data_IF_605061490424
#
_entry.id   IF_605061490424
#
_cell.length_a   1.000
_cell.length_b   1.000
_cell.length_c   1.000
_cell.angle_alpha   90.00
_cell.angle_beta   90.00
_cell.angle_gamma   90.00
#
_symmetry.space_group_name_H-M   'P 1'
#
loop_
_entity.id
_entity.type
_entity.pdbx_description
1 polymer ?
2 polymer ?
3 polymer ?
4 non-polymer ?
5 non-polymer ?
6 non-polymer ?
7 water ?
#
loop_
_entity_poly.entity_id
_entity_poly.type
_entity_poly.pdbx_seq_one_letter_code
_entity_poly.pdbx_strand_id
2 'polydeoxyribonucleotide' '(DA)(DA)(DA)(DT)(DT)(DG)(DC)(DC)(DG)(DA)(DA)(DG)(DA)(DC)(DG)(DA)' ?
3 'polydeoxyribonucleotide' '(DT)(DC)(DG)(DT)(DC)(DT)(DT)(DC)(DG)(DG)(DC)(DA)(DA)(DT)(DT)' ?
#
# COMPACT_ATOMS: atom_id res chain seq x y z
N UNK A 1 10.02 -25.53 3.74
CA UNK A 1 9.74 -26.40 4.86
C UNK A 1 9.24 -25.63 6.05
N UNK A 2 8.13 -26.09 6.63
CA UNK A 2 7.47 -25.35 7.72
C UNK A 2 8.43 -24.98 8.84
N UNK A 3 9.49 -25.78 9.06
CA UNK A 3 10.42 -25.53 10.15
C UNK A 3 11.46 -24.48 9.78
N UNK A 4 12.08 -24.61 8.60
CA UNK A 4 12.89 -23.52 8.08
C UNK A 4 12.10 -22.22 8.06
N UNK A 5 10.87 -22.29 7.55
CA UNK A 5 10.06 -21.09 7.40
C UNK A 5 9.71 -20.49 8.75
N UNK A 6 9.42 -21.34 9.75
CA UNK A 6 9.17 -20.83 11.10
C UNK A 6 10.40 -20.12 11.65
N UNK A 7 11.58 -20.71 11.43
CA UNK A 7 12.80 -20.06 11.87
C UNK A 7 12.99 -18.71 11.19
N UNK A 8 12.63 -18.61 9.91
CA UNK A 8 12.74 -17.32 9.23
C UNK A 8 11.79 -16.31 9.86
N UNK A 9 10.53 -16.72 10.10
CA UNK A 9 9.56 -15.80 10.69
C UNK A 9 10.03 -15.30 12.06
N UNK A 10 10.68 -16.16 12.84
CA UNK A 10 11.19 -15.73 14.15
C UNK A 10 12.23 -14.63 14.00
N UNK A 11 13.17 -14.79 13.06
CA UNK A 11 14.17 -13.75 12.88
C UNK A 11 13.56 -12.46 12.32
N UNK A 12 12.36 -12.53 11.77
CA UNK A 12 11.68 -11.36 11.21
C UNK A 12 10.83 -10.58 12.22
N UNK A 13 10.60 -11.14 13.41
CA UNK A 13 9.75 -10.46 14.39
C UNK A 13 10.39 -9.15 14.83
N UNK A 14 9.58 -8.10 14.88
CA UNK A 14 10.04 -6.79 15.31
C UNK A 14 10.29 -6.79 16.81
N UNK A 15 11.27 -5.99 17.22
CA UNK A 15 11.54 -5.78 18.63
C UNK A 15 10.55 -4.78 19.22
N UNK A 16 9.93 -5.14 20.34
CA UNK A 16 8.96 -4.25 20.96
C UNK A 16 9.60 -2.93 21.38
N UNK A 17 10.84 -2.99 21.89
CA UNK A 17 11.50 -1.75 22.27
C UNK A 17 11.73 -0.84 21.07
N UNK A 18 12.10 -1.42 19.93
CA UNK A 18 12.31 -0.61 18.73
C UNK A 18 11.01 -0.02 18.22
N UNK A 19 9.92 -0.80 18.28
CA UNK A 19 8.61 -0.26 17.92
C UNK A 19 8.34 0.99 18.74
N UNK A 20 8.53 0.88 20.06
CA UNK A 20 8.22 1.99 20.95
C UNK A 20 9.05 3.22 20.59
N UNK A 21 10.35 3.04 20.39
CA UNK A 21 11.21 4.13 19.96
C UNK A 21 10.76 4.71 18.63
N UNK A 22 10.62 3.85 17.62
CA UNK A 22 10.31 4.37 16.29
C UNK A 22 8.95 5.07 16.28
N UNK A 23 7.93 4.44 16.88
CA UNK A 23 6.60 5.05 16.88
C UNK A 23 6.61 6.38 17.62
N UNK A 24 7.40 6.49 18.68
CA UNK A 24 7.50 7.76 19.37
C UNK A 24 8.05 8.85 18.48
N UNK A 25 9.08 8.53 17.69
CA UNK A 25 9.65 9.51 16.78
C UNK A 25 8.65 9.87 15.69
N UNK A 26 8.01 8.87 15.10
CA UNK A 26 7.12 9.11 13.98
C UNK A 26 5.91 9.92 14.42
N UNK A 27 5.29 9.51 15.52
CA UNK A 27 4.09 10.21 15.99
C UNK A 27 4.40 11.67 16.33
N UNK A 28 5.57 11.91 16.92
CA UNK A 28 5.92 13.28 17.27
C UNK A 28 6.02 14.17 16.05
N UNK A 29 6.68 13.70 14.99
CA UNK A 29 6.83 14.50 13.79
C UNK A 29 5.50 14.60 13.05
N UNK A 30 4.75 13.50 12.96
CA UNK A 30 3.49 13.53 12.24
C UNK A 30 2.52 14.49 12.91
N UNK A 31 2.43 14.43 14.25
CA UNK A 31 1.53 15.33 14.97
C UNK A 31 1.93 16.78 14.73
N UNK A 32 3.23 17.04 14.66
CA UNK A 32 3.70 18.37 14.37
C UNK A 32 3.20 18.85 13.02
N UNK A 33 3.30 18.00 12.00
CA UNK A 33 2.90 18.41 10.66
C UNK A 33 1.39 18.61 10.54
N UNK A 34 0.60 17.72 11.13
CA UNK A 34 -0.86 17.87 11.09
C UNK A 34 -1.31 19.16 11.75
N UNK A 35 -0.76 19.47 12.92
CA UNK A 35 -1.09 20.72 13.60
C UNK A 35 -0.86 21.91 12.69
N UNK A 36 0.26 21.91 11.97
CA UNK A 36 0.59 23.02 11.08
C UNK A 36 -0.37 23.08 9.90
N UNK A 37 -0.64 21.93 9.30
CA UNK A 37 -1.50 21.88 8.12
C UNK A 37 -2.92 22.30 8.44
N UNK A 38 -3.38 22.05 9.67
CA UNK A 38 -4.73 22.42 10.08
C UNK A 38 -4.91 23.91 10.25
N UNK A 39 -3.81 24.65 10.33
CA UNK A 39 -3.86 26.10 10.44
C UNK A 39 -4.00 26.78 9.09
N UNK A 40 -3.90 26.02 8.00
CA UNK A 40 -3.92 26.58 6.66
C UNK A 40 -5.31 26.50 6.06
N UNK A 41 -5.75 27.59 5.43
CA UNK A 41 -7.06 27.60 4.80
C UNK A 41 -7.23 26.45 3.81
N UNK A 42 -6.19 26.14 3.03
CA UNK A 42 -6.34 25.09 2.03
C UNK A 42 -6.40 23.69 2.64
N UNK A 43 -5.68 23.44 3.73
CA UNK A 43 -5.60 22.09 4.28
C UNK A 43 -6.38 21.96 5.59
N UNK A 44 -7.35 22.86 5.81
CA UNK A 44 -8.23 22.87 6.98
C UNK A 44 -8.79 21.50 7.34
N UNK A 45 -9.24 20.75 6.34
CA UNK A 45 -9.93 19.52 6.65
C UNK A 45 -9.05 18.27 6.66
N UNK A 46 -7.77 18.44 6.96
CA UNK A 46 -6.82 17.33 6.87
C UNK A 46 -6.97 16.41 8.07
N UNK A 47 -6.72 15.12 7.83
CA UNK A 47 -6.75 14.12 8.87
C UNK A 47 -5.78 13.02 8.50
N UNK A 48 -5.42 12.22 9.49
CA UNK A 48 -4.41 11.18 9.36
C UNK A 48 -5.04 9.83 9.04
N UNK A 49 -4.55 9.17 8.02
CA UNK A 49 -4.85 7.74 7.82
C UNK A 49 -3.51 7.02 7.71
N UNK A 50 -3.20 6.19 8.71
CA UNK A 50 -1.97 5.40 8.68
C UNK A 50 -2.17 4.18 7.77
N UNK A 51 -1.19 3.89 6.93
CA UNK A 51 -1.33 2.87 5.89
C UNK A 51 -0.11 1.97 5.86
N UNK A 52 -0.24 0.85 5.14
CA UNK A 52 0.93 0.06 4.80
C UNK A 52 1.37 -0.92 5.88
N UNK A 53 2.57 -1.47 5.66
CA UNK A 53 3.00 -2.70 6.34
C UNK A 53 2.99 -2.56 7.86
N UNK A 54 3.56 -1.48 8.38
CA UNK A 54 3.67 -1.36 9.84
C UNK A 54 2.30 -1.35 10.50
N UNK A 55 1.35 -0.60 9.93
CA UNK A 55 0.04 -0.50 10.56
C UNK A 55 -0.85 -1.68 10.23
N UNK A 56 -0.47 -2.48 9.23
CA UNK A 56 -1.11 -3.76 8.93
C UNK A 56 -0.49 -4.93 9.69
N UNK A 57 0.60 -4.67 10.43
CA UNK A 57 1.32 -5.69 11.22
C UNK A 57 1.95 -6.77 10.35
N UNK A 58 2.50 -6.37 9.20
CA UNK A 58 3.27 -7.29 8.36
C UNK A 58 4.63 -6.68 8.04
N UNK A 59 4.98 -5.61 8.75
CA UNK A 59 6.36 -5.12 8.68
C UNK A 59 7.31 -6.17 9.24
N UNK A 60 8.43 -6.38 8.56
CA UNK A 60 9.42 -7.38 8.96
C UNK A 60 10.75 -6.70 9.27
N UNK A 61 11.54 -7.39 10.11
CA UNK A 61 12.92 -7.06 10.47
C UNK A 61 13.01 -5.88 11.43
N UNK A 62 12.66 -4.67 10.98
CA UNK A 62 12.81 -3.48 11.82
C UNK A 62 11.69 -2.50 11.53
N UNK A 63 11.19 -1.78 12.54
CA UNK A 63 10.17 -0.77 12.25
C UNK A 63 10.79 0.55 11.79
N UNK A 64 11.39 0.53 10.59
CA UNK A 64 12.14 1.68 10.09
C UNK A 64 11.52 2.32 8.87
N UNK A 65 10.31 1.93 8.48
CA UNK A 65 9.62 2.49 7.32
C UNK A 65 8.15 2.62 7.65
N UNK A 66 7.62 3.82 7.55
CA UNK A 66 6.23 4.11 7.87
C UNK A 66 5.59 4.82 6.69
N UNK A 67 4.34 4.48 6.40
CA UNK A 67 3.55 5.10 5.36
C UNK A 67 2.40 5.84 6.03
N UNK A 68 2.16 7.05 5.55
CA UNK A 68 1.25 7.97 6.20
C UNK A 68 0.49 8.70 5.11
N UNK A 69 -0.83 8.78 5.27
CA UNK A 69 -1.65 9.52 4.32
C UNK A 69 -2.31 10.70 5.03
N UNK A 70 -2.14 11.88 4.48
CA UNK A 70 -2.80 13.09 4.97
C UNK A 70 -3.97 13.33 4.03
N UNK A 71 -5.16 12.92 4.45
CA UNK A 71 -6.35 12.95 3.61
C UNK A 71 -7.15 14.21 3.91
N UNK A 72 -7.75 14.78 2.87
CA UNK A 72 -8.58 15.98 2.97
C UNK A 72 -10.02 15.63 2.68
N UNK A 73 -10.90 15.84 3.66
CA UNK A 73 -12.33 15.83 3.37
C UNK A 73 -12.64 16.99 2.44
N UNK A 74 -13.21 16.69 1.29
CA UNK A 74 -13.50 17.73 0.30
C UNK A 74 -14.97 17.67 -0.01
N UNK A 75 -15.56 18.79 -0.47
CA UNK A 75 -16.93 18.74 -0.99
C UNK A 75 -17.08 17.67 -2.07
N UNK A 76 -18.32 17.38 -2.45
CA UNK A 76 -18.60 16.31 -3.40
C UNK A 76 -17.77 16.45 -4.66
N UNK A 77 -17.00 15.41 -4.95
CA UNK A 77 -16.13 15.37 -6.13
C UNK A 77 -16.92 14.86 -7.31
N UNK A 78 -16.61 15.38 -8.49
CA UNK A 78 -17.05 14.83 -9.77
C UNK A 78 -15.81 14.35 -10.51
N UNK A 79 -15.76 13.06 -10.83
CA UNK A 79 -14.59 12.42 -11.43
C UNK A 79 -14.78 12.28 -12.93
N UNK A 80 -13.67 12.41 -13.65
CA UNK A 80 -13.66 12.17 -15.09
C UNK A 80 -12.52 11.21 -15.35
N UNK A 81 -12.84 10.00 -15.81
CA UNK A 81 -11.79 9.00 -16.01
C UNK A 81 -10.82 9.47 -17.07
N UNK A 82 -9.53 9.35 -16.77
CA UNK A 82 -8.50 9.77 -17.72
C UNK A 82 -8.31 8.67 -18.76
N UNK A 83 -8.54 9.02 -20.03
CA UNK A 83 -8.41 8.07 -21.14
C UNK A 83 -9.33 6.90 -20.79
N UNK A 84 -8.87 5.66 -20.85
CA UNK A 84 -9.62 4.54 -20.32
C UNK A 84 -8.75 3.73 -19.38
N UNK A 85 -8.01 4.44 -18.52
CA UNK A 85 -7.03 3.82 -17.65
C UNK A 85 -7.63 3.21 -16.39
N UNK A 86 -8.92 3.49 -16.09
CA UNK A 86 -9.70 2.84 -15.04
C UNK A 86 -9.31 3.29 -13.63
N UNK A 87 -8.04 3.61 -13.40
CA UNK A 87 -7.60 4.05 -12.08
C UNK A 87 -7.27 5.53 -11.97
N UNK A 88 -7.12 6.24 -13.09
CA UNK A 88 -6.68 7.63 -13.10
C UNK A 88 -7.82 8.54 -13.55
N UNK A 89 -8.00 9.65 -12.83
CA UNK A 89 -9.15 10.52 -12.98
C UNK A 89 -8.73 11.98 -12.90
N UNK A 90 -9.51 12.85 -13.55
CA UNK A 90 -9.49 14.27 -13.26
C UNK A 90 -10.53 14.55 -12.18
N UNK A 91 -10.18 15.46 -11.27
CA UNK A 91 -11.07 15.85 -10.18
C UNK A 91 -11.68 17.22 -10.50
N UNK A 92 -13.01 17.27 -10.51
CA UNK A 92 -13.81 18.49 -10.57
C UNK A 92 -14.73 18.54 -9.37
N UNK A 93 -15.37 19.68 -9.16
CA UNK A 93 -16.31 19.86 -8.07
C UNK A 93 -17.71 20.16 -8.59
N UNK A 94 -18.72 19.69 -7.86
CA UNK A 94 -20.11 19.94 -8.22
C UNK A 94 -20.53 21.41 -8.00
N UNK A 97 -17.36 27.30 -6.01
CA UNK A 97 -15.99 27.46 -5.51
C UNK A 97 -15.89 28.38 -4.29
N UNK A 98 -16.84 29.32 -4.16
CA UNK A 98 -16.88 30.18 -2.97
C UNK A 98 -16.96 29.36 -1.70
N UNK A 99 -17.60 28.19 -1.75
CA UNK A 99 -17.84 27.36 -0.58
C UNK A 99 -16.72 26.37 -0.30
N UNK A 100 -15.71 26.26 -1.17
CA UNK A 100 -14.70 25.24 -0.89
C UNK A 100 -13.30 25.84 -0.80
N UNK A 101 -12.48 25.33 0.10
CA UNK A 101 -11.14 25.89 0.30
C UNK A 101 -10.10 25.40 -0.70
N UNK A 102 -10.46 24.50 -1.62
CA UNK A 102 -9.50 24.07 -2.61
C UNK A 102 -9.60 24.85 -3.92
N UNK A 103 -10.47 25.87 -4.00
CA UNK A 103 -10.69 26.57 -5.26
C UNK A 103 -9.44 27.30 -5.75
N UNK A 104 -8.50 27.62 -4.87
CA UNK A 104 -7.25 28.24 -5.30
C UNK A 104 -6.45 27.34 -6.23
N UNK A 105 -6.72 26.03 -6.23
CA UNK A 105 -5.99 25.07 -7.03
C UNK A 105 -6.71 24.67 -8.31
N UNK A 106 -7.83 25.30 -8.63
CA UNK A 106 -8.56 24.96 -9.84
C UNK A 106 -7.84 25.53 -11.06
N UNK A 107 -7.79 24.74 -12.13
CA UNK A 107 -7.34 25.19 -13.43
C UNK A 107 -8.53 25.01 -14.37
N UNK A 108 -9.39 26.02 -14.37
CA UNK A 108 -10.70 25.89 -14.97
C UNK A 108 -11.60 25.13 -14.03
N UNK A 109 -12.18 24.03 -14.49
CA UNK A 109 -12.95 23.16 -13.61
C UNK A 109 -12.10 22.08 -12.96
N UNK A 110 -10.83 21.97 -13.35
CA UNK A 110 -10.01 20.82 -12.99
C UNK A 110 -9.12 21.18 -11.80
N UNK A 111 -9.12 20.30 -10.81
CA UNK A 111 -8.27 20.42 -9.63
C UNK A 111 -6.83 20.08 -10.00
N UNK A 112 -5.91 21.01 -9.78
CA UNK A 112 -4.52 20.80 -10.14
C UNK A 112 -3.81 20.02 -9.05
N UNK A 113 -3.44 18.77 -9.34
CA UNK A 113 -2.64 18.01 -8.39
C UNK A 113 -1.29 18.68 -8.13
N UNK A 114 -0.66 19.21 -9.18
CA UNK A 114 0.67 19.74 -8.96
C UNK A 114 0.63 21.06 -8.21
N UNK A 115 -0.39 21.88 -8.45
CA UNK A 115 -0.54 23.08 -7.62
C UNK A 115 -0.75 22.69 -6.16
N UNK A 116 -1.60 21.70 -5.90
CA UNK A 116 -1.81 21.28 -4.53
C UNK A 116 -0.55 20.66 -3.93
N UNK A 117 0.12 19.79 -4.68
CA UNK A 117 1.36 19.18 -4.22
C UNK A 117 2.39 20.24 -3.85
N UNK A 118 2.45 21.31 -4.64
CA UNK A 118 3.48 22.30 -4.43
C UNK A 118 3.30 23.03 -3.11
N UNK A 119 2.05 23.38 -2.75
CA UNK A 119 1.84 24.06 -1.49
C UNK A 119 2.04 23.10 -0.32
N UNK A 120 1.57 21.87 -0.49
CA UNK A 120 1.73 20.83 0.52
C UNK A 120 3.20 20.59 0.85
N UNK A 121 4.02 20.41 -0.18
CA UNK A 121 5.46 20.23 0.05
C UNK A 121 6.09 21.46 0.68
N UNK A 122 5.71 22.65 0.21
CA UNK A 122 6.27 23.88 0.74
C UNK A 122 5.99 24.01 2.23
N UNK A 123 4.77 23.69 2.64
CA UNK A 123 4.39 23.83 4.05
C UNK A 123 5.14 22.83 4.91
N UNK A 124 5.25 21.59 4.44
CA UNK A 124 5.95 20.58 5.21
C UNK A 124 7.43 20.91 5.30
N UNK A 125 8.03 21.32 4.18
CA UNK A 125 9.47 21.59 4.19
C UNK A 125 9.80 22.69 5.18
N UNK A 126 8.94 23.72 5.27
CA UNK A 126 9.17 24.79 6.24
C UNK A 126 9.01 24.30 7.66
N UNK A 127 8.04 23.42 7.89
CA UNK A 127 7.79 22.95 9.24
C UNK A 127 8.89 22.00 9.71
N UNK A 128 9.49 21.26 8.77
CA UNK A 128 10.52 20.29 9.13
C UNK A 128 11.79 21.00 9.59
N UNK A 129 12.04 22.22 9.13
CA UNK A 129 13.17 22.98 9.67
C UNK A 129 12.93 23.38 11.12
N UNK A 130 11.66 23.50 11.53
CA UNK A 130 11.26 23.81 12.91
C UNK A 130 11.44 22.64 13.87
N UNK A 131 11.92 21.49 13.40
CA UNK A 131 12.15 20.33 14.26
C UNK A 131 13.60 19.93 14.11
N UNK A 132 14.04 18.91 14.86
CA UNK A 132 15.45 18.53 14.87
C UNK A 132 15.58 17.02 14.65
N UNK A 133 16.66 16.67 13.92
CA UNK A 133 16.94 15.30 13.51
C UNK A 133 15.85 14.78 12.58
N UNK A 134 15.39 15.66 11.69
CA UNK A 134 14.43 15.29 10.65
C UNK A 134 14.74 16.06 9.39
N UNK A 135 14.81 15.36 8.26
CA UNK A 135 15.08 15.94 6.95
C UNK A 135 14.00 15.55 5.97
N UNK A 136 13.65 16.49 5.08
CA UNK A 136 12.75 16.23 3.95
C UNK A 136 13.57 15.79 2.76
N UNK A 137 13.04 14.85 1.99
CA UNK A 137 13.42 14.68 0.60
C UNK A 137 12.14 14.68 -0.23
N UNK A 138 12.12 15.50 -1.28
CA UNK A 138 11.02 15.45 -2.24
C UNK A 138 11.08 14.11 -2.94
N UNK A 139 10.13 13.21 -2.61
CA UNK A 139 10.22 11.81 -2.97
C UNK A 139 10.28 11.62 -4.49
N UNK A 140 11.45 11.89 -5.07
CA UNK A 140 11.69 11.71 -6.49
C UNK A 140 10.53 12.26 -7.32
N UNK A 141 10.25 11.62 -8.45
CA UNK A 141 8.98 11.85 -9.13
C UNK A 141 7.85 11.18 -8.35
N UNK A 142 7.82 9.84 -8.41
CA UNK A 142 6.74 9.00 -7.89
C UNK A 142 5.39 9.39 -8.46
N UNK A 143 5.36 10.23 -9.50
CA UNK A 143 4.14 10.85 -9.96
C UNK A 143 3.57 11.86 -9.00
N UNK A 144 4.10 11.97 -7.78
CA UNK A 144 3.54 12.81 -6.75
C UNK A 144 3.07 12.06 -5.51
N UNK A 145 2.98 10.74 -5.53
CA UNK A 145 2.57 10.02 -4.33
C UNK A 145 3.51 8.85 -4.08
N UNK A 146 4.19 8.80 -2.92
CA UNK A 146 4.22 9.81 -1.85
C UNK A 146 4.76 11.14 -2.33
N UNK A 147 4.35 12.21 -1.65
CA UNK A 147 4.72 13.55 -2.05
C UNK A 147 6.07 13.94 -1.47
N UNK A 148 6.31 13.57 -0.22
CA UNK A 148 7.54 13.83 0.49
C UNK A 148 7.94 12.57 1.24
N UNK A 149 9.24 12.46 1.49
CA UNK A 149 9.79 11.42 2.36
C UNK A 149 10.60 12.08 3.46
N UNK A 150 10.29 11.74 4.70
CA UNK A 150 11.06 12.19 5.85
C UNK A 150 12.03 11.11 6.28
N UNK A 151 13.20 11.55 6.75
CA UNK A 151 14.15 10.68 7.42
C UNK A 151 14.39 11.24 8.82
N UNK A 152 14.07 10.45 9.83
CA UNK A 152 14.11 10.89 11.22
C UNK A 152 15.35 10.28 11.84
N UNK A 153 16.25 11.16 12.32
CA UNK A 153 17.53 10.79 12.91
C UNK A 153 18.22 9.68 12.10
N UNK A 154 18.24 9.89 10.79
CA UNK A 154 18.99 9.07 9.84
C UNK A 154 18.66 7.58 9.93
N UNK A 155 17.47 7.25 10.41
CA UNK A 155 17.15 5.87 10.72
C UNK A 155 15.73 5.45 10.31
N UNK A 156 14.75 6.35 10.33
CA UNK A 156 13.36 6.00 10.14
C UNK A 156 12.80 6.83 9.00
N UNK A 157 12.22 6.15 8.01
CA UNK A 157 11.67 6.79 6.82
C UNK A 157 10.17 6.90 6.95
N UNK A 158 9.65 8.08 6.61
CA UNK A 158 8.21 8.32 6.62
C UNK A 158 7.82 8.83 5.24
N UNK A 159 7.04 8.04 4.51
CA UNK A 159 6.48 8.41 3.21
C UNK A 159 5.13 9.07 3.43
N UNK A 160 5.01 10.34 3.09
CA UNK A 160 3.77 11.08 3.31
C UNK A 160 3.06 11.29 1.98
N UNK A 161 1.82 10.82 1.91
CA UNK A 161 0.99 10.90 0.72
C UNK A 161 -0.17 11.86 0.98
N UNK A 162 -0.35 12.83 0.08
CA UNK A 162 -1.51 13.69 0.09
C UNK A 162 -2.68 12.96 -0.54
N UNK A 163 -3.88 13.11 0.02
CA UNK A 163 -5.00 12.40 -0.56
C UNK A 163 -6.28 13.21 -0.41
N UNK A 164 -7.20 12.97 -1.34
CA UNK A 164 -8.55 13.50 -1.24
C UNK A 164 -9.43 12.36 -0.78
N UNK A 165 -10.35 12.65 0.12
CA UNK A 165 -11.32 11.67 0.59
C UNK A 165 -12.64 11.94 -0.11
N UNK A 166 -13.19 10.94 -0.78
CA UNK A 166 -14.54 11.08 -1.31
C UNK A 166 -15.41 10.06 -0.62
N UNK A 167 -16.59 10.52 -0.17
CA UNK A 167 -17.58 9.66 0.44
C UNK A 167 -18.65 9.21 -0.55
N UNK A 168 -18.52 9.60 -1.82
CA UNK A 168 -19.40 9.11 -2.85
C UNK A 168 -19.19 7.62 -3.06
N UNK A 169 -20.15 7.00 -3.74
CA UNK A 169 -20.04 5.61 -4.19
C UNK A 169 -18.77 5.42 -4.98
N UNK A 170 -18.16 4.24 -4.84
CA UNK A 170 -16.91 3.97 -5.52
C UNK A 170 -17.11 4.03 -7.03
N UNK A 171 -16.09 4.43 -7.78
CA UNK A 171 -16.25 4.54 -9.23
C UNK A 171 -16.57 3.22 -9.90
N UNK A 172 -17.18 3.30 -11.09
CA UNK A 172 -17.65 2.11 -11.79
C UNK A 172 -16.54 1.10 -12.04
N UNK A 173 -15.30 1.55 -12.18
CA UNK A 173 -14.22 0.61 -12.48
C UNK A 173 -13.92 -0.31 -11.31
N UNK A 174 -14.48 -0.06 -10.12
CA UNK A 174 -14.32 -0.96 -8.99
C UNK A 174 -15.45 -1.96 -8.88
N UNK A 175 -16.42 -1.90 -9.79
CA UNK A 175 -17.66 -2.65 -9.59
C UNK A 175 -17.41 -4.15 -9.48
N UNK A 176 -16.44 -4.67 -10.24
CA UNK A 176 -16.13 -6.11 -10.20
C UNK A 176 -14.88 -6.43 -9.38
N UNK A 177 -14.35 -5.47 -8.64
CA UNK A 177 -13.20 -5.73 -7.80
C UNK A 177 -13.63 -6.17 -6.43
N UNK A 178 -12.63 -6.29 -5.55
CA UNK A 178 -12.87 -6.64 -4.15
C UNK A 178 -13.71 -7.91 -4.07
N UNK A 179 -13.22 -8.96 -4.73
CA UNK A 179 -13.93 -10.23 -4.87
C UNK A 179 -13.80 -11.09 -3.60
N UNK A 180 -14.37 -10.57 -2.52
CA UNK A 180 -14.23 -11.19 -1.19
C UNK A 180 -15.48 -11.93 -0.76
N UNK A 181 -16.49 -12.06 -1.65
CA UNK A 181 -17.81 -12.52 -1.19
C UNK A 181 -17.77 -13.92 -0.59
N UNK A 182 -16.88 -14.78 -1.08
CA UNK A 182 -16.84 -16.16 -0.62
C UNK A 182 -15.79 -16.36 0.43
N UNK A 183 -15.07 -15.30 0.77
CA UNK A 183 -14.05 -15.33 1.79
C UNK A 183 -14.54 -14.55 3.00
N UNK A 184 -14.70 -13.22 2.88
CA UNK A 184 -15.10 -12.37 3.98
C UNK A 184 -16.60 -12.12 4.04
N UNK A 185 -17.34 -12.48 2.98
CA UNK A 185 -18.79 -12.44 2.84
C UNK A 185 -19.32 -11.25 2.03
N UNK A 186 -20.51 -11.43 1.47
CA UNK A 186 -21.17 -10.36 0.75
C UNK A 186 -21.56 -9.22 1.67
N UNK A 187 -21.92 -9.53 2.93
CA UNK A 187 -22.27 -8.46 3.85
C UNK A 187 -21.05 -7.59 4.17
N UNK A 188 -19.88 -8.20 4.28
CA UNK A 188 -18.68 -7.40 4.54
C UNK A 188 -18.30 -6.57 3.31
N UNK A 189 -18.41 -7.15 2.10
CA UNK A 189 -18.15 -6.37 0.89
C UNK A 189 -19.08 -5.18 0.80
N UNK A 190 -20.36 -5.35 1.14
CA UNK A 190 -21.27 -4.21 1.12
C UNK A 190 -20.83 -3.14 2.10
N UNK A 191 -20.39 -3.54 3.29
CA UNK A 191 -19.97 -2.54 4.29
C UNK A 191 -18.69 -1.82 3.88
N UNK A 192 -17.73 -2.55 3.31
CA UNK A 192 -16.50 -1.89 2.88
C UNK A 192 -16.77 -0.89 1.77
N UNK A 193 -17.67 -1.22 0.84
CA UNK A 193 -17.89 -0.32 -0.28
C UNK A 193 -18.76 0.87 0.09
N UNK A 194 -19.28 0.92 1.32
CA UNK A 194 -19.90 2.12 1.85
C UNK A 194 -18.91 3.07 2.50
N UNK A 195 -17.68 2.63 2.70
CA UNK A 195 -16.65 3.50 3.23
C UNK A 195 -16.12 4.43 2.14
N UNK A 196 -15.39 5.48 2.51
CA UNK A 196 -14.85 6.40 1.50
C UNK A 196 -13.82 5.71 0.62
N UNK A 197 -13.48 6.36 -0.49
CA UNK A 197 -12.29 6.02 -1.25
C UNK A 197 -11.40 7.25 -1.34
N UNK A 198 -10.13 7.04 -1.65
CA UNK A 198 -9.15 8.11 -1.69
C UNK A 198 -8.61 8.29 -3.11
N UNK A 199 -8.19 9.52 -3.38
CA UNK A 199 -7.51 9.89 -4.61
C UNK A 199 -6.17 10.52 -4.25
N UNK A 200 -5.08 10.00 -4.83
CA UNK A 200 -3.75 10.51 -4.54
C UNK A 200 -3.18 11.10 -5.83
N UNK A 201 -2.35 12.13 -5.77
CA UNK A 201 -1.82 12.71 -7.01
C UNK A 201 -0.84 11.74 -7.68
N UNK A 202 -1.08 11.47 -8.96
CA UNK A 202 -0.33 10.42 -9.65
C UNK A 202 -0.44 10.64 -11.16
N UNK A 203 0.70 10.79 -11.83
CA UNK A 203 0.72 10.84 -13.28
C UNK A 203 0.38 9.48 -13.89
N UNK A 204 -0.35 9.51 -14.99
CA UNK A 204 -0.47 8.35 -15.88
C UNK A 204 0.44 8.54 -17.07
N UNK A 205 1.02 7.45 -17.56
CA UNK A 205 1.99 7.52 -18.66
C UNK A 205 1.46 8.23 -19.90
N UNK A 211 0.46 11.97 -18.64
CA UNK A 211 1.20 12.86 -17.75
C UNK A 211 0.52 14.21 -17.63
N UNK A 212 -0.62 14.21 -16.92
CA UNK A 212 -1.41 15.41 -16.73
C UNK A 212 -1.66 15.69 -15.24
N UNK A 213 -2.83 16.24 -14.95
CA UNK A 213 -3.22 16.51 -13.56
C UNK A 213 -4.16 15.42 -13.07
N UNK A 214 -3.66 14.19 -13.05
CA UNK A 214 -4.47 13.03 -12.72
C UNK A 214 -4.28 12.63 -11.26
N UNK A 215 -5.29 11.95 -10.73
CA UNK A 215 -5.29 11.36 -9.41
C UNK A 215 -5.61 9.88 -9.58
N UNK A 216 -5.03 9.03 -8.75
CA UNK A 216 -5.28 7.61 -8.79
C UNK A 216 -6.08 7.16 -7.57
N UNK A 217 -7.00 6.22 -7.78
CA UNK A 217 -7.79 5.65 -6.68
C UNK A 217 -6.90 4.92 -5.68
N UNK A 218 -7.21 5.08 -4.39
CA UNK A 218 -6.46 4.41 -3.34
C UNK A 218 -7.42 3.83 -2.31
N UNK A 219 -7.14 2.60 -1.87
CA UNK A 219 -7.98 1.89 -0.90
C UNK A 219 -7.15 1.36 0.26
N UNK A 220 -6.09 2.09 0.61
CA UNK A 220 -5.20 1.69 1.69
C UNK A 220 -5.94 1.36 2.99
N UNK A 221 -7.00 2.10 3.29
CA UNK A 221 -7.75 1.82 4.51
C UNK A 221 -8.48 0.49 4.45
N UNK A 222 -8.98 0.11 3.27
CA UNK A 222 -9.66 -1.18 3.13
C UNK A 222 -8.64 -2.31 3.23
N UNK A 223 -7.50 -2.15 2.59
CA UNK A 223 -6.45 -3.16 2.68
C UNK A 223 -6.04 -3.40 4.12
N UNK A 224 -5.93 -2.31 4.89
CA UNK A 224 -5.62 -2.46 6.30
C UNK A 224 -6.76 -3.13 7.05
N UNK A 225 -8.01 -2.80 6.72
CA UNK A 225 -9.10 -3.40 7.46
C UNK A 225 -9.19 -4.89 7.19
N UNK A 226 -8.98 -5.30 5.94
CA UNK A 226 -9.01 -6.72 5.59
C UNK A 226 -7.91 -7.47 6.32
N UNK A 227 -6.69 -6.93 6.31
CA UNK A 227 -5.59 -7.64 6.95
C UNK A 227 -5.81 -7.81 8.45
N UNK A 228 -6.48 -6.88 9.12
CA UNK A 228 -6.64 -7.07 10.55
C UNK A 228 -7.96 -7.75 10.90
N UNK A 229 -8.76 -8.12 9.91
CA UNK A 229 -9.96 -8.91 10.15
C UNK A 229 -10.10 -9.78 8.91
N UNK A 230 -9.31 -10.86 8.87
CA UNK A 230 -8.91 -11.48 7.61
C UNK A 230 -9.43 -12.90 7.43
N UNK A 231 -10.15 -13.44 8.40
CA UNK A 231 -10.59 -14.81 8.29
C UNK A 231 -12.00 -14.95 7.73
N UNK A 232 -12.28 -16.16 7.26
CA UNK A 232 -13.68 -16.49 7.00
C UNK A 232 -14.42 -16.69 8.31
N UNK A 233 -13.74 -17.22 9.30
CA UNK A 233 -14.29 -17.28 10.64
C UNK A 233 -14.08 -15.95 11.34
N UNK A 234 -15.12 -15.47 12.02
CA UNK A 234 -15.00 -14.20 12.73
C UNK A 234 -13.93 -14.24 13.81
N UNK A 235 -13.65 -15.42 14.37
CA UNK A 235 -12.69 -15.57 15.45
C UNK A 235 -11.28 -15.94 14.94
N UNK A 236 -11.04 -15.94 13.63
CA UNK A 236 -9.72 -16.30 13.11
C UNK A 236 -8.64 -15.47 13.79
N UNK A 237 -7.66 -16.16 14.36
CA UNK A 237 -6.48 -15.61 15.01
C UNK A 237 -6.79 -14.89 16.32
N UNK A 238 -8.03 -14.91 16.82
CA UNK A 238 -8.31 -14.24 18.09
C UNK A 238 -7.84 -15.07 19.27
N UNK A 239 -7.79 -16.39 19.13
CA UNK A 239 -7.31 -17.29 20.16
C UNK A 239 -6.29 -18.23 19.57
N UNK A 240 -5.36 -18.70 20.42
CA UNK A 240 -4.19 -19.42 19.92
C UNK A 240 -4.57 -20.64 19.11
N UNK A 241 -5.66 -21.31 19.47
CA UNK A 241 -6.07 -22.52 18.76
C UNK A 241 -6.75 -22.27 17.42
N UNK A 242 -6.78 -21.01 16.95
CA UNK A 242 -7.36 -20.64 15.66
C UNK A 242 -6.46 -19.67 14.92
N UNK A 243 -5.15 -19.89 14.98
CA UNK A 243 -4.18 -19.06 14.30
C UNK A 243 -3.94 -19.59 12.89
N UNK A 244 -4.24 -18.77 11.88
CA UNK A 244 -3.93 -19.12 10.49
C UNK A 244 -2.55 -18.61 10.13
N UNK A 245 -2.07 -18.97 8.95
CA UNK A 245 -0.76 -18.50 8.51
C UNK A 245 -0.86 -17.46 7.40
N UNK A 246 -1.98 -16.75 7.30
CA UNK A 246 -2.10 -15.74 6.24
C UNK A 246 -1.04 -14.66 6.37
N UNK A 247 -0.96 -14.00 7.53
CA UNK A 247 0.02 -12.93 7.65
C UNK A 247 1.44 -13.46 7.56
N UNK A 248 1.68 -14.65 8.11
CA UNK A 248 2.99 -15.31 7.99
C UNK A 248 3.39 -15.48 6.53
N UNK A 249 2.47 -15.92 5.68
CA UNK A 249 2.79 -16.07 4.26
C UNK A 249 3.07 -14.73 3.61
N UNK A 250 2.29 -13.69 3.95
CA UNK A 250 2.56 -12.39 3.38
C UNK A 250 3.93 -11.87 3.82
N UNK A 251 4.30 -12.10 5.09
CA UNK A 251 5.61 -11.68 5.56
C UNK A 251 6.73 -12.38 4.80
N UNK A 252 6.56 -13.68 4.53
CA UNK A 252 7.60 -14.42 3.83
C UNK A 252 7.72 -13.96 2.38
N UNK A 253 6.58 -13.70 1.73
CA UNK A 253 6.63 -13.14 0.38
C UNK A 253 7.37 -11.82 0.36
N UNK A 254 7.04 -10.93 1.30
CA UNK A 254 7.76 -9.65 1.38
C UNK A 254 9.25 -9.86 1.61
N UNK A 255 9.62 -10.80 2.48
CA UNK A 255 11.04 -11.03 2.75
C UNK A 255 11.74 -11.59 1.52
N UNK A 256 11.08 -12.51 0.82
CA UNK A 256 11.63 -13.05 -0.42
C UNK A 256 11.96 -11.94 -1.41
N UNK A 257 10.99 -11.05 -1.68
CA UNK A 257 11.24 -9.94 -2.57
C UNK A 257 12.32 -9.02 -2.04
N UNK A 258 12.27 -8.65 -0.75
CA UNK A 258 13.28 -7.75 -0.19
C UNK A 258 14.67 -8.34 -0.35
N UNK A 259 14.83 -9.62 0.00
CA UNK A 259 16.13 -10.26 -0.09
C UNK A 259 16.60 -10.38 -1.53
N UNK A 260 15.69 -10.64 -2.48
CA UNK A 260 16.13 -10.68 -3.86
C UNK A 260 16.53 -9.30 -4.36
N UNK A 261 15.82 -8.24 -3.96
CA UNK A 261 16.17 -6.90 -4.41
C UNK A 261 17.53 -6.48 -3.88
N UNK A 262 17.88 -6.93 -2.67
CA UNK A 262 19.20 -6.65 -2.13
C UNK A 262 20.24 -7.49 -2.85
N UNK A 263 19.96 -8.78 -3.05
CA UNK A 263 20.90 -9.65 -3.73
C UNK A 263 21.28 -9.11 -5.10
N UNK A 264 20.31 -8.56 -5.83
CA UNK A 264 20.58 -8.11 -7.19
C UNK A 264 20.48 -6.60 -7.34
N UNK A 265 20.87 -5.87 -6.28
CA UNK A 265 20.73 -4.42 -6.29
C UNK A 265 21.57 -3.77 -7.38
N UNK A 266 22.68 -4.40 -7.77
CA UNK A 266 23.54 -3.82 -8.78
C UNK A 266 23.03 -4.03 -10.20
N UNK A 267 21.96 -4.81 -10.39
CA UNK A 267 21.48 -5.15 -11.71
C UNK A 267 20.24 -4.36 -12.14
N UNK A 268 19.57 -3.70 -11.20
CA UNK A 268 18.41 -2.84 -11.48
C UNK A 268 17.15 -3.53 -12.01
N UNK A 269 17.21 -4.81 -12.41
CA UNK A 269 16.02 -5.47 -12.94
C UNK A 269 14.87 -5.47 -11.94
N UNK A 270 15.17 -5.51 -10.64
CA UNK A 270 14.16 -5.73 -9.62
C UNK A 270 13.71 -4.43 -8.97
N UNK A 271 14.16 -3.28 -9.48
CA UNK A 271 13.94 -2.02 -8.78
C UNK A 271 12.46 -1.65 -8.69
N UNK A 272 11.65 -2.06 -9.66
CA UNK A 272 10.27 -1.60 -9.72
C UNK A 272 9.28 -2.51 -9.00
N UNK A 273 9.70 -3.68 -8.53
CA UNK A 273 8.79 -4.54 -7.80
C UNK A 273 8.68 -4.06 -6.36
N UNK A 274 7.46 -4.08 -5.81
CA UNK A 274 7.17 -3.39 -4.56
C UNK A 274 6.39 -4.28 -3.62
N UNK A 275 6.33 -3.86 -2.35
CA UNK A 275 5.52 -4.56 -1.37
C UNK A 275 4.05 -4.53 -1.74
N UNK A 276 3.61 -3.49 -2.46
CA UNK A 276 2.22 -3.43 -2.90
C UNK A 276 1.91 -4.54 -3.90
N UNK A 277 2.88 -4.88 -4.76
CA UNK A 277 2.71 -6.01 -5.67
C UNK A 277 2.53 -7.31 -4.90
N UNK A 278 3.37 -7.53 -3.89
CA UNK A 278 3.29 -8.75 -3.11
C UNK A 278 1.99 -8.79 -2.32
N UNK A 279 1.61 -7.67 -1.73
CA UNK A 279 0.35 -7.63 -0.98
C UNK A 279 -0.84 -7.83 -1.91
N UNK A 280 -0.82 -7.23 -3.09
CA UNK A 280 -1.92 -7.42 -4.04
C UNK A 280 -2.04 -8.87 -4.46
N UNK A 281 -0.91 -9.50 -4.80
CA UNK A 281 -0.93 -10.91 -5.17
C UNK A 281 -1.45 -11.77 -4.02
N UNK A 282 -1.06 -11.43 -2.79
CA UNK A 282 -1.49 -12.18 -1.61
C UNK A 282 -3.01 -12.12 -1.42
N UNK A 283 -3.62 -10.94 -1.61
CA UNK A 283 -5.09 -10.84 -1.56
C UNK A 283 -5.74 -11.71 -2.62
N UNK A 284 -5.17 -11.80 -3.81
CA UNK A 284 -5.74 -12.70 -4.82
C UNK A 284 -5.64 -14.16 -4.39
N UNK A 285 -4.54 -14.55 -3.75
CA UNK A 285 -4.43 -15.92 -3.23
C UNK A 285 -5.48 -16.15 -2.14
N UNK A 286 -5.79 -15.12 -1.35
CA UNK A 286 -6.84 -15.25 -0.35
C UNK A 286 -8.19 -15.48 -1.01
N UNK A 287 -8.49 -14.75 -2.09
CA UNK A 287 -9.72 -15.01 -2.83
C UNK A 287 -9.75 -16.43 -3.37
N UNK A 288 -8.58 -16.94 -3.83
CA UNK A 288 -8.52 -18.30 -4.35
C UNK A 288 -8.63 -19.35 -3.26
N UNK A 289 -8.28 -19.00 -2.03
CA UNK A 289 -8.26 -19.94 -0.92
C UNK A 289 -9.05 -19.30 0.21
N UNK A 290 -10.38 -19.29 0.11
CA UNK A 290 -11.17 -18.50 1.06
C UNK A 290 -11.31 -19.08 2.46
N UNK A 291 -11.10 -20.38 2.66
CA UNK A 291 -11.37 -20.99 3.95
C UNK A 291 -10.17 -20.92 4.89
N UNK A 292 -10.43 -20.73 6.19
CA UNK A 292 -9.31 -20.64 7.11
C UNK A 292 -8.53 -21.94 7.18
N UNK A 293 -9.20 -23.06 6.89
CA UNK A 293 -8.54 -24.37 6.88
C UNK A 293 -7.59 -24.53 5.70
N UNK A 294 -7.66 -23.68 4.68
CA UNK A 294 -6.65 -23.63 3.64
C UNK A 294 -5.45 -22.78 4.05
N UNK A 295 -5.42 -22.31 5.28
CA UNK A 295 -4.33 -21.51 5.81
C UNK A 295 -3.95 -22.01 7.18
N UNK A 296 -4.02 -23.32 7.37
CA UNK A 296 -3.66 -23.91 8.65
C UNK A 296 -2.19 -23.66 8.93
N UNK A 297 -1.87 -23.33 10.20
CA UNK A 297 -0.47 -23.09 10.56
C UNK A 297 0.40 -24.32 10.30
N UNK A 298 -0.17 -25.51 10.40
CA UNK A 298 0.59 -26.71 10.06
C UNK A 298 0.96 -26.79 8.59
N UNK A 299 0.31 -25.99 7.73
CA UNK A 299 0.52 -26.06 6.30
C UNK A 299 1.29 -24.85 5.78
N UNK A 300 2.08 -24.21 6.64
CA UNK A 300 2.81 -23.01 6.26
C UNK A 300 3.59 -23.20 4.98
N UNK A 301 4.34 -24.31 4.87
CA UNK A 301 5.11 -24.53 3.65
C UNK A 301 4.23 -24.60 2.41
N UNK A 302 3.10 -25.30 2.53
CA UNK A 302 2.16 -25.41 1.42
C UNK A 302 1.53 -24.07 1.08
N UNK A 303 1.11 -23.33 2.10
CA UNK A 303 0.43 -22.06 1.84
C UNK A 303 1.41 -21.05 1.25
N UNK A 304 2.63 -20.99 1.79
CA UNK A 304 3.65 -20.14 1.19
C UNK A 304 3.87 -20.51 -0.28
N UNK A 305 3.84 -21.81 -0.60
CA UNK A 305 4.06 -22.19 -1.99
C UNK A 305 2.91 -21.75 -2.89
N UNK A 306 1.67 -21.73 -2.38
CA UNK A 306 0.59 -21.16 -3.17
C UNK A 306 0.88 -19.71 -3.49
N UNK A 307 1.34 -18.94 -2.49
CA UNK A 307 1.67 -17.53 -2.73
C UNK A 307 2.79 -17.40 -3.76
N UNK A 308 3.84 -18.20 -3.62
CA UNK A 308 4.96 -18.14 -4.56
C UNK A 308 4.47 -18.50 -5.96
N UNK A 309 3.69 -19.57 -6.07
CA UNK A 309 3.23 -20.04 -7.38
C UNK A 309 2.30 -19.01 -8.03
N UNK A 310 1.38 -18.43 -7.27
CA UNK A 310 0.51 -17.43 -7.87
C UNK A 310 1.34 -16.23 -8.35
N UNK A 311 2.31 -15.80 -7.55
CA UNK A 311 3.13 -14.66 -7.95
C UNK A 311 3.91 -14.97 -9.22
N UNK A 312 4.41 -16.20 -9.36
CA UNK A 312 5.11 -16.58 -10.59
C UNK A 312 4.18 -16.55 -11.79
N UNK A 313 2.92 -16.97 -11.61
CA UNK A 313 1.96 -16.92 -12.72
C UNK A 313 1.69 -15.48 -13.15
N UNK A 314 1.64 -14.56 -12.20
CA UNK A 314 1.47 -13.15 -12.53
C UNK A 314 2.64 -12.63 -13.36
N UNK A 315 3.87 -12.96 -12.94
CA UNK A 315 5.04 -12.53 -13.69
C UNK A 315 5.03 -13.10 -15.10
N UNK A 316 4.74 -14.40 -15.22
CA UNK A 316 4.87 -15.07 -16.50
C UNK A 316 3.81 -14.59 -17.49
N UNK A 317 2.61 -14.30 -17.00
CA UNK A 317 1.54 -13.82 -17.87
C UNK A 317 1.49 -12.29 -17.94
N UNK A 318 2.38 -11.60 -17.23
CA UNK A 318 2.41 -10.14 -17.22
C UNK A 318 1.06 -9.57 -16.83
N UNK A 319 0.47 -10.14 -15.77
CA UNK A 319 -0.86 -9.75 -15.31
C UNK A 319 -0.90 -9.83 -13.79
N UNK A 320 -1.14 -8.70 -13.16
CA UNK A 320 -1.41 -8.65 -11.74
C UNK A 320 -2.47 -7.58 -11.58
N UNK A 321 -3.72 -8.00 -11.41
CA UNK A 321 -4.80 -7.02 -11.33
C UNK A 321 -4.75 -6.31 -10.00
N UNK A 322 -4.93 -5.00 -10.03
CA UNK A 322 -5.28 -4.28 -8.82
C UNK A 322 -6.47 -4.96 -8.17
N UNK A 323 -6.39 -5.18 -6.86
CA UNK A 323 -7.42 -5.96 -6.19
C UNK A 323 -8.78 -5.27 -6.22
N UNK A 324 -8.79 -3.94 -6.36
CA UNK A 324 -10.01 -3.16 -6.33
C UNK A 324 -10.48 -2.72 -7.71
N UNK A 325 -9.58 -2.68 -8.69
CA UNK A 325 -9.83 -2.14 -10.03
C UNK A 325 -9.35 -3.20 -11.01
N UNK A 326 -10.17 -4.16 -11.37
CA UNK A 326 -9.63 -5.37 -12.03
C UNK A 326 -9.01 -5.11 -13.39
N UNK A 327 -9.44 -4.07 -14.12
CA UNK A 327 -8.86 -3.76 -15.41
C UNK A 327 -7.62 -2.88 -15.30
N UNK A 328 -7.11 -2.65 -14.09
CA UNK A 328 -5.85 -1.93 -13.91
C UNK A 328 -4.75 -2.95 -13.66
N UNK A 329 -3.86 -3.12 -14.62
CA UNK A 329 -2.86 -4.20 -14.58
C UNK A 329 -1.56 -3.65 -14.03
N UNK A 330 -1.21 -4.06 -12.80
CA UNK A 330 0.01 -3.57 -12.19
C UNK A 330 1.27 -4.09 -12.87
N UNK A 331 1.16 -5.18 -13.61
CA UNK A 331 2.32 -5.81 -14.25
C UNK A 331 2.32 -5.59 -15.76
N UNK A 332 1.62 -4.56 -16.24
CA UNK A 332 1.59 -4.30 -17.67
C UNK A 332 2.97 -3.93 -18.19
N UNK A 333 3.17 -4.16 -19.50
CA UNK A 333 4.44 -3.83 -20.13
C UNK A 333 4.76 -2.35 -19.98
N UNK A 334 3.72 -1.52 -20.04
CA UNK A 334 3.91 -0.08 -19.89
C UNK A 334 4.50 0.27 -18.53
N UNK A 335 4.26 -0.57 -17.52
CA UNK A 335 4.70 -0.27 -16.16
C UNK A 335 5.97 -1.00 -15.76
N UNK A 336 6.18 -2.23 -16.22
CA UNK A 336 7.33 -3.03 -15.83
C UNK A 336 7.82 -3.76 -17.07
N UNK A 337 9.11 -3.59 -17.39
CA UNK A 337 9.69 -4.24 -18.55
C UNK A 337 9.59 -5.75 -18.45
N UNK A 338 9.32 -6.38 -19.60
CA UNK A 338 9.27 -7.84 -19.69
C UNK A 338 10.53 -8.47 -19.12
N UNK A 339 11.70 -7.90 -19.42
CA UNK A 339 12.95 -8.51 -18.99
C UNK A 339 13.05 -8.53 -17.48
N UNK A 340 12.47 -7.52 -16.81
CA UNK A 340 12.47 -7.50 -15.35
C UNK A 340 11.60 -8.62 -14.79
N UNK A 341 10.42 -8.82 -15.38
CA UNK A 341 9.56 -9.92 -14.96
C UNK A 341 10.23 -11.25 -15.22
N UNK A 342 10.93 -11.35 -16.34
CA UNK A 342 11.61 -12.59 -16.70
C UNK A 342 12.72 -12.90 -15.69
N UNK A 343 13.52 -11.90 -15.36
CA UNK A 343 14.59 -12.07 -14.39
C UNK A 343 14.07 -12.49 -13.01
N UNK A 344 12.99 -11.86 -12.55
CA UNK A 344 12.46 -12.22 -11.24
C UNK A 344 11.92 -13.65 -11.23
N UNK A 345 11.22 -14.05 -12.29
CA UNK A 345 10.73 -15.42 -12.42
C UNK A 345 11.86 -16.41 -12.25
N UNK A 346 12.94 -16.22 -13.02
CA UNK A 346 14.09 -17.09 -12.99
C UNK A 346 14.65 -17.22 -11.57
N UNK A 347 14.79 -16.10 -10.86
CA UNK A 347 15.40 -16.13 -9.54
C UNK A 347 14.47 -16.75 -8.51
N UNK A 348 13.17 -16.51 -8.61
CA UNK A 348 12.23 -17.14 -7.68
C UNK A 348 12.19 -18.65 -7.90
N UNK A 349 12.16 -19.08 -9.16
CA UNK A 349 12.18 -20.52 -9.43
C UNK A 349 13.43 -21.17 -8.86
N UNK A 350 14.59 -20.54 -9.10
CA UNK A 350 15.82 -21.03 -8.49
C UNK A 350 15.71 -21.12 -6.98
N UNK A 351 15.22 -20.05 -6.33
CA UNK A 351 15.16 -20.07 -4.88
C UNK A 351 14.30 -21.22 -4.39
N UNK A 352 13.10 -21.37 -4.98
CA UNK A 352 12.21 -22.45 -4.58
C UNK A 352 12.86 -23.80 -4.82
N UNK A 353 13.57 -23.97 -5.93
CA UNK A 353 14.23 -25.24 -6.19
C UNK A 353 15.35 -25.55 -5.23
N UNK A 354 15.81 -24.58 -4.44
CA UNK A 354 16.96 -24.80 -3.58
C UNK A 354 16.64 -24.51 -2.13
N UNK A 355 15.36 -24.51 -1.78
CA UNK A 355 14.91 -24.30 -0.40
C UNK A 355 15.26 -22.90 0.06
N UNK A 356 15.14 -21.93 -0.85
CA UNK A 356 15.27 -20.51 -0.59
C UNK A 356 16.59 -20.16 0.12
N UNK A 357 17.73 -20.34 -0.55
CA UNK A 357 19.00 -19.89 0.05
C UNK A 357 18.99 -18.43 0.44
N UNK A 358 18.20 -17.60 -0.24
CA UNK A 358 18.22 -16.17 0.07
C UNK A 358 17.68 -15.89 1.48
N UNK A 359 16.93 -16.84 2.06
CA UNK A 359 16.45 -16.70 3.44
C UNK A 359 17.54 -17.01 4.46
N UNK A 360 18.53 -17.82 4.09
CA UNK A 360 19.44 -18.52 5.02
C UNK A 360 18.66 -19.61 5.77
#
# INVERSE_FOLDING_TARGET
GASKLRAVLEKLKLSRDDISTAAGMVNGVVDHLLRRLKCDSAFRGVGLLNTGSYYEHVKISAPNEFDVMFKLEVPRIQLEEYSNTRAYYFVKFKRNPKENPLSQFLEGEILSASKMLSKFRKIIKEEINDIKDTDVIMKRKRGGSPAVTLLISEKISVDITLALESKSSWPASTQEGLRIQNWLSAKVRKQLRLKPFYLVPKHAKEGNGFQEETWRLSFSHIEKEILNNHGKSKTCCENKEEKCCRKDCLKLMKYLLEQLKERFKDKKHLDKFSSYHVKTAFFHVCTQNPQDSQWDRKDLGLCFDNCVTYFLQCLRTEKLENYFIPEFNLFSSNLIDKRSKEFLTKQIEYERNNEFPVFDEF
#
